data_IF_044080153086
#
_entry.id   IF_044080153086
#
_cell.length_a   1.000
_cell.length_b   1.000
_cell.length_c   1.000
_cell.angle_alpha   90.00
_cell.angle_beta   90.00
_cell.angle_gamma   90.00
#
_symmetry.space_group_name_H-M   'P 1'
#
loop_
_entity.id
_entity.type
_entity.pdbx_description
1 polymer ?
#
# COMPACT_ATOMS: atom_id res chain seq x y z
N UNK A 1 -6.09 21.23 -18.57
CA UNK A 1 -5.76 20.76 -17.01
C UNK A 1 -5.35 19.62 -17.65
N UNK A 2 -3.93 18.89 -16.75
CA UNK A 2 -3.68 17.20 -16.87
C UNK A 2 -3.88 16.87 -15.44
N UNK A 3 -4.56 16.22 -14.92
CA UNK A 3 -4.60 15.43 -13.55
C UNK A 3 -3.21 14.61 -13.25
N UNK A 4 -2.64 14.76 -12.37
CA UNK A 4 -1.42 13.91 -11.26
C UNK A 4 -1.83 13.36 -10.44
N UNK A 5 -0.98 11.72 -9.97
CA UNK A 5 -0.74 11.50 -9.08
C UNK A 5 0.22 12.00 -8.21
N UNK A 6 0.72 12.49 -7.40
CA UNK A 6 2.19 12.64 -6.65
C UNK A 6 2.37 11.60 -5.54
N UNK A 7 3.84 10.90 -5.50
CA UNK A 7 3.79 10.20 -4.06
C UNK A 7 5.43 10.30 -4.04
N UNK A 8 5.31 10.18 -2.86
CA UNK A 8 6.99 9.94 -2.26
C UNK A 8 7.04 9.29 -0.94
N UNK A 9 7.98 8.50 -0.67
CA UNK A 9 8.37 7.49 0.18
C UNK A 9 9.56 7.74 0.52
N UNK A 10 9.91 7.40 2.19
CA UNK A 10 11.37 6.96 2.43
C UNK A 10 11.14 6.46 3.47
N UNK A 11 13.04 6.05 3.40
CA UNK A 11 13.24 4.26 4.28
C UNK A 11 14.21 4.57 5.38
N UNK A 12 13.96 4.74 6.53
CA UNK A 12 15.21 5.31 7.58
C UNK A 12 15.74 3.96 8.05
N UNK A 13 16.94 3.05 7.56
CA UNK A 13 16.90 2.05 8.38
C UNK A 13 17.84 2.67 9.76
N UNK A 14 16.93 1.80 10.77
CA UNK A 14 17.76 2.20 12.57
C UNK A 14 17.82 1.08 12.76
N UNK A 15 19.46 0.85 13.97
CA UNK A 15 19.89 -0.26 14.65
C UNK A 15 20.37 0.42 15.95
N UNK A 16 19.47 -0.31 16.47
CA UNK A 16 20.25 -0.03 18.47
C UNK A 16 21.47 -0.29 19.01
N UNK A 17 21.55 0.53 19.12
CA UNK A 17 23.25 0.40 19.71
C UNK A 17 23.81 0.65 21.01
N UNK A 18 23.99 -0.25 21.97
CA UNK A 18 23.86 -0.03 23.52
C UNK A 18 25.04 -0.09 23.64
N UNK A 19 25.87 1.47 24.29
CA UNK A 19 27.25 2.06 24.41
C UNK A 19 27.68 1.20 26.06
N UNK A 20 29.29 0.97 25.36
CA UNK A 20 29.91 0.20 26.81
C UNK A 20 30.11 1.34 27.73
N UNK A 21 29.94 2.65 27.50
CA UNK A 21 30.47 3.53 28.46
C UNK A 21 29.49 3.69 29.76
N UNK A 22 27.82 3.78 28.93
CA UNK A 22 27.26 4.24 29.94
C UNK A 22 25.74 2.80 29.90
N UNK A 23 26.23 2.14 29.13
CA UNK A 23 24.46 1.10 29.16
C UNK A 23 23.51 1.69 28.56
N UNK A 24 23.38 2.79 28.09
CA UNK A 24 22.54 2.97 27.29
C UNK A 24 22.16 3.03 26.01
N UNK A 25 20.97 2.68 25.87
CA UNK A 25 20.60 2.05 24.04
C UNK A 25 20.08 3.51 23.83
N UNK A 26 20.72 3.58 22.28
CA UNK A 26 20.50 4.51 21.60
C UNK A 26 19.96 4.24 19.72
N UNK A 27 19.04 4.71 19.54
CA UNK A 27 18.38 4.74 17.74
C UNK A 27 19.66 5.20 17.05
N UNK A 28 20.38 4.22 16.34
CA UNK A 28 21.51 5.02 15.40
C UNK A 28 20.81 4.42 14.13
N UNK A 29 21.81 5.36 13.04
CA UNK A 29 20.98 5.09 11.07
C UNK A 29 22.05 4.35 11.44
N UNK A 30 21.66 2.99 10.78
CA UNK A 30 22.40 1.44 10.39
C UNK A 30 23.37 1.83 9.49
N UNK A 31 24.49 1.36 10.37
CA UNK A 31 25.96 1.77 9.61
C UNK A 31 25.82 1.05 8.03
N UNK A 32 25.63 -0.27 8.22
CA UNK A 32 25.26 -0.39 6.90
C UNK A 32 24.63 0.07 5.39
N UNK A 33 23.41 0.77 6.14
CA UNK A 33 22.91 1.94 4.65
C UNK A 33 23.27 3.31 5.00
N UNK A 34 23.94 3.65 5.85
CA UNK A 34 24.58 4.61 6.13
C UNK A 34 23.69 6.69 5.86
N UNK A 35 22.21 5.98 5.50
CA UNK A 35 21.29 7.08 5.17
C UNK A 35 19.96 6.15 4.86
N UNK A 36 19.06 7.38 4.52
CA UNK A 36 18.04 7.07 4.17
C UNK A 36 17.70 6.51 3.02
N UNK A 37 16.84 5.60 2.78
CA UNK A 37 16.69 5.37 0.96
C UNK A 37 15.14 5.86 0.77
N UNK A 38 14.75 7.06 -0.48
CA UNK A 38 13.95 7.59 -0.39
C UNK A 38 13.29 8.44 -2.08
N UNK A 39 12.34 8.27 -2.31
CA UNK A 39 11.95 8.39 -3.50
C UNK A 39 10.72 9.64 -3.56
N UNK A 40 10.40 10.07 -4.49
CA UNK A 40 9.54 10.52 -5.51
C UNK A 40 9.22 10.52 -7.02
N UNK A 41 8.12 10.80 -7.12
CA UNK A 41 7.84 10.33 -8.63
C UNK A 41 6.14 11.15 -8.66
N UNK A 42 6.00 11.48 -9.91
CA UNK A 42 4.65 12.32 -10.67
C UNK A 42 4.28 11.00 -11.82
N UNK A 43 2.74 10.96 -11.38
CA UNK A 43 2.56 9.98 -12.59
C UNK A 43 1.32 11.16 -13.35
N UNK A 44 1.77 11.41 -14.63
CA UNK A 44 0.54 12.42 -15.64
C UNK A 44 -0.74 11.00 -15.89
N UNK A 45 -1.99 11.52 -15.58
CA UNK A 45 -3.05 10.55 -15.82
C UNK A 45 -3.71 10.74 -17.03
N UNK A 46 -3.16 11.95 -17.88
CA UNK A 46 -3.70 11.88 -19.66
C UNK A 46 -5.39 11.66 -19.48
N UNK A 47 -6.44 11.64 -18.46
CA UNK A 47 -7.25 10.95 -18.16
C UNK A 47 -7.72 10.92 -16.59
N UNK A 48 -8.90 10.26 -16.91
CA UNK A 48 -9.23 10.88 -15.16
C UNK A 48 -9.22 9.77 -14.35
N UNK A 49 -9.01 10.26 -12.65
CA UNK A 49 -9.33 9.97 -11.58
C UNK A 49 -10.58 8.95 -11.50
N UNK A 50 -10.14 8.15 -11.54
CA UNK A 50 -11.42 7.16 -11.57
C UNK A 50 -11.95 7.20 -10.16
N UNK A 51 -13.18 7.91 -9.50
CA UNK A 51 -13.96 7.95 -8.31
C UNK A 51 -13.90 6.76 -7.64
N UNK A 52 -13.76 5.93 -8.18
CA UNK A 52 -14.38 4.24 -8.08
C UNK A 52 -13.28 3.92 -7.24
N UNK A 53 -11.74 4.69 -7.52
CA UNK A 53 -10.61 3.55 -7.32
C UNK A 53 -10.10 3.78 -5.63
N UNK A 54 -10.78 3.97 -4.69
CA UNK A 54 -11.03 4.07 -2.77
C UNK A 54 -10.92 5.23 -2.28
N UNK A 55 -11.47 6.02 -2.85
CA UNK A 55 -12.09 7.59 -3.04
C UNK A 55 -13.34 7.94 -3.66
N UNK A 56 -14.39 7.56 -2.93
CA UNK A 56 -15.76 8.12 -3.94
C UNK A 56 -15.87 10.15 -3.41
N UNK A 57 -15.93 10.42 -3.98
CA UNK A 57 -16.25 11.95 -4.34
C UNK A 57 -15.55 12.79 -3.01
N UNK A 58 -14.06 12.38 -2.38
CA UNK A 58 -13.67 13.02 -1.56
C UNK A 58 -13.74 11.89 -0.34
N UNK A 59 -14.38 11.53 -0.17
CA UNK A 59 -14.04 10.21 0.84
C UNK A 59 -13.20 8.86 0.35
N UNK A 60 -12.46 8.83 1.48
CA UNK A 60 -12.20 6.94 1.60
C UNK A 60 -12.99 6.40 1.31
N UNK A 61 -12.98 5.35 0.54
CA UNK A 61 -14.08 4.03 0.40
C UNK A 61 -13.17 2.78 0.51
N UNK A 62 -12.95 2.56 1.95
CA UNK A 62 -12.11 1.11 2.29
C UNK A 62 -12.93 -0.25 1.49
N UNK A 63 -11.63 -0.72 1.67
CA UNK A 63 -11.95 -1.80 0.98
C UNK A 63 -11.67 -2.89 2.11
N UNK A 64 -13.09 -4.28 2.32
CA UNK A 64 -12.68 -5.06 3.25
C UNK A 64 -12.25 -6.63 2.60
N UNK A 65 -10.90 -6.74 3.34
CA UNK A 65 -10.08 -7.86 3.12
C UNK A 65 -10.54 -9.00 4.10
N UNK A 66 -10.36 -9.92 3.66
CA UNK A 66 -11.22 -11.19 4.29
C UNK A 66 -10.42 -12.39 3.60
N UNK A 67 -10.59 -13.22 4.25
CA UNK A 67 -9.87 -14.45 4.30
C UNK A 67 -10.48 -15.24 3.13
N UNK A 68 -11.34 -15.10 2.43
CA UNK A 68 -12.18 -15.11 1.01
C UNK A 68 -11.12 -15.06 -0.12
N UNK A 69 -10.12 -14.01 -0.17
CA UNK A 69 -9.34 -12.87 -0.96
C UNK A 69 -10.39 -12.25 -1.06
N UNK A 70 -9.80 -10.77 -1.83
CA UNK A 70 -10.61 -9.57 -2.21
C UNK A 70 -9.44 -9.17 -3.29
N UNK A 71 -10.39 -9.67 -4.85
CA UNK A 71 -10.08 -9.08 -5.65
C UNK A 71 -9.75 -7.50 -5.85
N UNK A 72 -8.67 -6.95 -5.73
CA UNK A 72 -8.57 -5.43 -6.03
C UNK A 72 -9.23 -4.82 -7.23
N UNK A 73 -10.32 -4.32 -7.01
CA UNK A 73 -11.38 -3.49 -7.71
C UNK A 73 -11.35 -4.81 -9.51
N UNK A 74 -12.10 -5.60 -8.93
CA UNK A 74 -12.18 -6.77 -10.07
C UNK A 74 -12.33 -6.41 -11.53
N UNK A 75 -12.81 -5.40 -12.10
CA UNK A 75 -13.69 -4.73 -12.92
C UNK A 75 -12.64 -4.17 -13.95
N UNK A 76 -11.28 -3.82 -13.38
CA UNK A 76 -9.96 -2.94 -14.45
C UNK A 76 -9.49 -3.35 -14.79
N UNK A 77 -8.47 -3.30 -16.33
CA UNK A 77 -8.05 -4.10 -17.14
C UNK A 77 -6.55 -3.34 -17.46
N UNK A 78 -6.39 -2.23 -16.97
CA UNK A 78 -4.75 -1.98 -16.89
C UNK A 78 -4.99 -0.64 -15.50
N UNK A 79 -3.64 -0.90 -14.90
CA UNK A 79 -3.46 0.08 -14.40
C UNK A 79 -1.66 0.60 -14.80
N UNK A 80 -1.84 1.57 -14.12
CA UNK A 80 -0.14 2.77 -14.09
C UNK A 80 -0.02 2.69 -12.87
N UNK A 81 -0.52 2.50 -11.85
CA UNK A 81 0.06 2.83 -10.45
C UNK A 81 -1.09 2.30 -9.74
N UNK A 82 -0.87 1.54 -8.44
CA UNK A 82 -1.52 0.86 -7.71
C UNK A 82 -0.54 1.23 -5.91
N UNK A 83 -1.56 1.51 -5.07
CA UNK A 83 -1.42 2.14 -3.85
C UNK A 83 -2.29 0.93 -2.79
N UNK A 84 -1.15 0.35 -2.02
CA UNK A 84 -2.23 -0.48 -1.17
C UNK A 84 -1.77 -0.10 0.09
N UNK A 85 -2.65 0.11 1.49
CA UNK A 85 -2.25 0.13 2.79
C UNK A 85 -3.36 -0.41 3.55
N UNK A 86 -2.71 -0.97 4.72
CA UNK A 86 -3.17 -1.21 5.69
C UNK A 86 -3.50 -0.77 6.71
N UNK A 87 -4.49 0.06 6.87
CA UNK A 87 -4.95 0.50 7.76
C UNK A 87 -4.70 0.57 9.32
N UNK A 88 -4.51 -0.58 10.12
CA UNK A 88 -4.45 -0.88 11.52
C UNK A 88 -5.51 -1.16 11.73
N UNK A 89 -7.28 -1.05 11.09
CA UNK A 89 -7.87 -1.24 12.10
C UNK A 89 -9.07 -2.09 11.30
N UNK A 90 -9.91 -2.60 11.89
CA UNK A 90 -11.09 -3.55 11.64
C UNK A 90 -11.81 -2.80 10.40
N UNK A 91 -12.18 -3.25 9.39
CA UNK A 91 -13.96 -2.64 8.23
C UNK A 91 -15.11 -2.85 9.22
N UNK A 92 -15.54 -1.54 9.58
CA UNK A 92 -16.76 -1.51 9.65
C UNK A 92 -17.65 -1.41 8.68
N UNK A 93 -17.26 -0.05 7.45
CA UNK A 93 -18.22 0.33 6.73
C UNK A 93 -17.31 1.02 5.87
N UNK A 94 -17.51 0.93 4.31
CA UNK A 94 -16.65 2.16 3.31
C UNK A 94 -15.94 3.27 3.45
N UNK A 95 -16.79 3.85 4.67
CA UNK A 95 -16.64 5.08 4.96
C UNK A 95 -15.94 5.32 6.66
N UNK A 96 -15.98 4.43 7.15
CA UNK A 96 -15.80 4.09 8.71
C UNK A 96 -14.93 3.21 9.38
N UNK A 97 -14.04 3.48 10.00
CA UNK A 97 -12.82 2.60 10.11
C UNK A 97 -13.45 1.53 11.90
N UNK A 98 -13.24 0.89 11.53
CA UNK A 98 -13.84 -0.01 13.34
C UNK A 98 -13.05 0.33 14.01
N UNK A 99 -12.47 -1.09 15.08
CA UNK A 99 -11.33 -1.02 16.12
C UNK A 99 -9.88 -1.35 15.50
N UNK A 100 -9.13 -1.03 16.56
CA UNK A 100 -7.83 -1.20 16.18
C UNK A 100 -7.56 -2.69 16.32
N UNK A 101 -6.58 -3.20 14.99
CA UNK A 101 -6.04 -4.49 14.68
C UNK A 101 -4.71 -4.02 14.54
N UNK A 102 -3.98 -5.80 14.96
CA UNK A 102 -2.80 -5.66 14.99
C UNK A 102 -2.78 -6.98 13.89
N UNK A 103 -3.31 -6.82 13.35
CA UNK A 103 -3.50 -8.13 11.89
C UNK A 103 -2.89 -7.45 10.75
N UNK A 104 -2.16 -9.02 9.97
CA UNK A 104 -1.47 -9.10 8.42
C UNK A 104 -2.55 -8.58 7.60
N UNK A 105 -2.05 -8.40 6.36
CA UNK A 105 -2.60 -9.06 4.81
C UNK A 105 -1.80 -9.28 3.89
N UNK A 106 -2.17 -10.19 3.50
CA UNK A 106 -0.80 -10.47 2.00
C UNK A 106 -1.69 -10.14 0.97
N UNK A 107 -0.78 -9.81 -0.05
CA UNK A 107 -0.70 -8.84 -1.35
C UNK A 107 -0.15 -9.86 -2.24
N UNK A 108 -1.13 -10.61 -3.00
CA UNK A 108 -0.67 -11.61 -4.12
C UNK A 108 -1.08 -10.68 -5.56
N UNK A 109 0.00 -11.29 -6.58
CA UNK A 109 -0.69 -10.97 -8.04
C UNK A 109 -0.51 -12.99 -8.35
N UNK A 110 -1.45 -13.23 -8.90
CA UNK A 110 -1.61 -14.61 -9.62
C UNK A 110 -1.05 -15.10 -7.90
N UNK A 111 -0.54 -16.29 -8.33
CA UNK A 111 -0.13 -17.37 -7.40
C UNK A 111 1.24 -16.93 -6.23
N UNK A 112 1.62 -15.56 -6.84
CA UNK A 112 2.81 -15.07 -5.82
C UNK A 112 2.43 -13.66 -4.89
N UNK A 113 3.13 -14.62 -3.73
CA UNK A 113 2.92 -13.10 -2.77
C UNK A 113 4.27 -12.40 -3.05
N UNK A 114 3.70 -10.64 -2.86
CA UNK A 114 4.24 -9.75 -3.58
C UNK A 114 4.57 -8.77 -1.99
N UNK A 115 3.44 -9.13 -1.30
CA UNK A 115 3.84 -8.21 -0.06
C UNK A 115 3.11 -8.74 1.13
N UNK A 116 3.43 -8.62 2.34
CA UNK A 116 2.55 -8.86 3.77
C UNK A 116 2.70 -7.73 4.20
N UNK A 117 1.48 -6.84 4.45
CA UNK A 117 1.69 -5.79 5.12
C UNK A 117 0.66 -5.71 6.62
N UNK A 118 1.80 -5.30 7.57
CA UNK A 118 1.23 -5.19 8.82
C UNK A 118 0.29 -3.36 9.42
N UNK A 119 -0.63 -3.20 10.54
CA UNK A 119 -0.99 -2.11 10.54
C UNK A 119 -0.14 -0.75 10.15
N UNK A 120 -0.43 -0.32 9.34
CA UNK A 120 0.37 1.28 9.01
C UNK A 120 0.32 1.13 7.72
N UNK A 121 1.50 -0.07 7.10
CA UNK A 121 2.54 -0.26 6.18
C UNK A 121 1.79 -0.43 5.07
N UNK A 122 2.57 0.27 3.62
CA UNK A 122 2.02 0.61 2.82
C UNK A 122 2.88 0.26 1.58
N UNK A 123 2.14 -0.21 0.48
CA UNK A 123 3.27 -1.04 -0.52
C UNK A 123 2.64 0.74 -1.91
N UNK A 124 3.58 0.65 -2.71
CA UNK A 124 3.27 1.58 -4.21
C UNK A 124 3.92 0.66 -5.35
N UNK A 125 3.04 0.34 -5.87
CA UNK A 125 3.59 -0.26 -7.32
C UNK A 125 3.49 0.35 -8.81
N UNK A 126 4.40 1.04 -8.93
CA UNK A 126 4.22 2.31 -10.26
C UNK A 126 4.65 1.19 -11.75
N UNK A 127 3.86 0.83 -12.48
CA UNK A 127 3.72 0.40 -13.70
C UNK A 127 3.74 1.46 -14.52
N UNK A 128 4.83 1.63 -15.47
CA UNK A 128 5.44 2.35 -16.78
C UNK A 128 4.43 1.64 -18.08
N UNK A 129 3.53 2.38 -18.76
CA UNK A 129 2.84 1.74 -19.75
C UNK A 129 4.04 0.98 -20.90
N UNK A 130 4.23 0.22 -20.78
CA UNK A 130 4.91 -0.50 -22.04
C UNK A 130 6.11 -1.43 -21.51
N UNK A 131 6.29 -0.88 -19.85
CA UNK A 131 7.07 -1.46 -18.77
C UNK A 131 6.83 -2.84 -18.30
N UNK A 132 7.40 -4.01 -19.17
CA UNK A 132 7.53 -4.85 -18.83
C UNK A 132 7.17 -6.12 -17.24
N UNK A 133 6.06 -5.44 -16.50
CA UNK A 133 5.69 -6.21 -15.45
C UNK A 133 4.09 -6.73 -15.72
N UNK A 134 3.39 -8.00 -16.12
CA UNK A 134 2.36 -9.02 -16.27
C UNK A 134 1.59 -8.52 -14.85
N UNK A 135 1.35 -7.41 -14.69
CA UNK A 135 0.81 -7.15 -13.63
C UNK A 135 -0.49 -6.66 -14.02
N UNK A 136 -1.14 -8.22 -14.24
CA UNK A 136 -2.60 -7.77 -14.79
C UNK A 136 -3.56 -7.21 -13.40
N UNK A 137 -4.54 -6.19 -13.37
CA UNK A 137 -5.15 -5.72 -11.97
C UNK A 137 -5.66 -6.40 -11.34
N UNK A 138 -6.79 -7.57 -12.14
CA UNK A 138 -7.13 -8.44 -12.08
C UNK A 138 -6.73 -10.04 -10.85
N UNK A 139 -4.98 -9.85 -10.87
CA UNK A 139 -4.25 -10.36 -10.56
C UNK A 139 -4.16 -10.11 -9.48
N UNK A 140 -4.59 -9.22 -8.77
CA UNK A 140 -4.17 -8.55 -7.34
C UNK A 140 -5.50 -9.15 -6.07
N UNK A 141 -4.68 -9.70 -5.71
CA UNK A 141 -6.05 -10.19 -4.27
C UNK A 141 -5.07 -9.86 -3.16
N UNK A 142 -6.26 -9.42 -2.17
CA UNK A 142 -5.89 -9.28 -0.56
C UNK A 142 -6.15 -10.14 0.29
N UNK A 143 -5.97 -10.97 1.07
CA UNK A 143 -6.27 -11.26 1.88
C UNK A 143 -5.85 -11.65 3.20
N UNK A 144 -6.44 -12.05 4.01
CA UNK A 144 -6.38 -11.81 5.76
C UNK A 144 -6.45 -13.16 6.04
N UNK A 145 -5.83 -13.29 7.54
CA UNK A 145 -6.03 -14.60 8.08
C UNK A 145 -7.03 -14.75 9.06
N UNK A 146 -7.63 -13.63 9.11
CA UNK A 146 -8.81 -13.20 10.19
C UNK A 146 -9.95 -12.48 10.26
N UNK A 147 -10.45 -11.75 10.74
CA UNK A 147 -11.43 -10.95 10.65
C UNK A 147 -11.62 -9.34 9.32
N UNK A 148 -12.37 -8.85 9.11
CA UNK A 148 -12.82 -7.79 7.92
C UNK A 148 -11.64 -6.97 8.72
N UNK A 149 -10.31 -6.83 7.49
CA UNK A 149 -9.44 -5.49 7.68
C UNK A 149 -9.61 -4.47 7.02
N UNK A 150 -9.98 -3.09 7.40
CA UNK A 150 -10.02 -2.14 6.63
C UNK A 150 -8.60 -1.80 6.11
N UNK A 151 -8.89 -1.59 4.09
CA UNK A 151 -7.71 -1.39 3.56
C UNK A 151 -8.29 0.02 2.62
N UNK A 152 -7.03 0.77 2.91
CA UNK A 152 -7.10 2.21 2.31
C UNK A 152 -6.06 1.91 0.28
N UNK A 153 -6.91 1.93 -0.15
CA UNK A 153 -6.34 1.62 -1.16
C UNK A 153 -6.42 2.90 -2.91
N UNK A 154 -5.33 3.45 -3.82
CA UNK A 154 -5.62 3.76 -4.78
C UNK A 154 -5.14 3.07 -5.96
N UNK A 155 -6.28 2.95 -6.80
CA UNK A 155 -5.70 2.54 -8.15
C UNK A 155 -6.10 3.56 -9.26
N UNK A 156 -5.17 3.96 -10.45
CA UNK A 156 -4.85 4.39 -11.88
C UNK A 156 -5.11 3.88 -12.79
N UNK A 157 -6.12 4.21 -13.60
CA UNK A 157 -6.22 3.80 -14.77
C UNK A 157 -6.08 4.93 -15.88
N UNK A 158 -5.82 4.11 -17.51
CA UNK A 158 -6.16 5.37 -18.00
C UNK A 158 -6.91 4.99 -19.26
#
# INVERSE_FOLDING_TARGET
MADKVQYAMSITPIEELTSSEDSSVHDILSPVTGKSLGGNNELDLTGLIDGSLGYNNGTVAYLSVTSGGVPLNADATDRRLIIIKNTGFLYSDATTLGAVTTENFTVTVGAKVIAELGPGDVVVLPNAAGGAVDLECNEFTLTSDSSAIACEFLAVTL
#
